data_IF_392538573691
#
_entry.id   IF_392538573691
#
_cell.length_a   1.000
_cell.length_b   1.000
_cell.length_c   1.000
_cell.angle_alpha   90.00
_cell.angle_beta   90.00
_cell.angle_gamma   90.00
#
_symmetry.space_group_name_H-M   'P 1'
#
loop_
_entity.id
_entity.type
_entity.pdbx_description
1 polymer ?
#
# COMPACT_ATOMS: atom_id res chain seq x y z
N UNK A 1 -0.14 -1.47 9.10
CA UNK A 1 -0.61 -2.21 8.11
C UNK A 1 -1.78 -2.68 8.74
N UNK A 2 -3.32 -3.10 9.01
CA UNK A 2 -3.80 -3.85 9.66
C UNK A 2 -4.00 -5.53 9.29
N UNK A 3 -4.10 -5.33 7.79
CA UNK A 3 -3.71 -6.98 7.14
C UNK A 3 -2.82 -7.53 8.06
N UNK A 4 -1.62 -7.21 7.54
CA UNK A 4 -0.74 -7.76 8.46
C UNK A 4 -0.85 -8.26 10.01
N UNK A 5 -1.37 -7.32 10.72
CA UNK A 5 -1.62 -7.82 12.42
C UNK A 5 -2.64 -8.78 12.48
N UNK A 6 -3.29 -9.05 11.33
CA UNK A 6 -4.25 -10.51 11.49
C UNK A 6 -3.26 -11.82 11.19
N UNK A 7 -2.48 -11.70 10.80
CA UNK A 7 -1.50 -12.38 10.84
C UNK A 7 -0.29 -12.91 11.56
N UNK A 8 -0.18 -11.59 12.40
CA UNK A 8 0.73 -11.68 13.48
C UNK A 8 2.01 -11.01 13.32
N UNK A 9 2.01 -10.73 11.94
CA UNK A 9 3.07 -9.95 11.38
C UNK A 9 2.73 -8.37 11.78
N UNK A 10 4.12 -7.61 11.90
CA UNK A 10 4.84 -6.26 12.24
C UNK A 10 6.23 -6.12 11.96
N UNK A 11 6.07 -4.88 11.96
CA UNK A 11 7.31 -4.65 11.95
C UNK A 11 7.92 -2.58 12.09
N UNK A 12 8.19 -2.38 13.00
CA UNK A 12 8.67 -0.70 13.67
C UNK A 12 9.55 0.02 12.00
N UNK A 13 9.68 -0.41 11.24
CA UNK A 13 9.99 -0.12 10.03
C UNK A 13 9.34 0.02 8.74
N UNK A 14 8.72 1.22 8.13
CA UNK A 14 8.34 1.39 6.83
C UNK A 14 8.44 0.22 6.02
N UNK A 15 9.70 0.10 5.76
CA UNK A 15 10.20 -0.70 4.51
C UNK A 15 10.41 -1.54 5.32
N UNK A 16 10.17 -2.25 6.69
CA UNK A 16 9.53 -3.37 6.99
C UNK A 16 8.09 -4.23 6.86
N UNK A 17 7.49 -3.25 6.86
CA UNK A 17 6.27 -2.99 6.45
C UNK A 17 5.60 -3.70 5.18
N UNK A 18 6.04 -3.16 4.12
CA UNK A 18 6.33 -2.94 2.86
C UNK A 18 6.67 -4.39 2.32
N UNK A 19 7.84 -4.55 2.91
CA UNK A 19 8.29 -6.13 2.53
C UNK A 19 7.69 -7.49 2.79
N UNK A 20 6.94 -6.95 3.95
CA UNK A 20 6.35 -8.36 4.83
C UNK A 20 4.99 -8.46 4.01
N UNK A 21 4.26 -6.77 3.65
CA UNK A 21 3.06 -7.39 2.88
C UNK A 21 3.34 -7.47 1.65
N UNK A 22 4.07 -7.39 0.78
CA UNK A 22 5.03 -7.96 -0.43
C UNK A 22 4.75 -9.09 -0.75
N UNK A 23 5.97 -9.81 0.36
CA UNK A 23 5.85 -10.89 0.53
C UNK A 23 4.49 -11.56 0.69
N UNK A 24 3.82 -11.57 2.03
CA UNK A 24 2.94 -12.50 2.73
C UNK A 24 1.64 -12.23 2.19
N UNK A 25 1.35 -10.90 1.61
CA UNK A 25 -0.22 -10.77 0.75
C UNK A 25 -0.12 -10.81 -0.67
N UNK A 26 0.94 -9.89 -1.04
CA UNK A 26 0.76 -10.12 -2.73
C UNK A 26 1.96 -11.28 -3.85
N UNK A 27 2.61 -12.02 -3.13
CA UNK A 27 3.10 -12.77 -3.74
C UNK A 27 2.36 -14.42 -3.20
N UNK A 28 1.70 -14.25 -2.38
CA UNK A 28 0.79 -15.52 -2.23
C UNK A 28 -0.32 -15.59 -2.95
N UNK A 29 -0.77 -14.37 -3.60
CA UNK A 29 -2.04 -13.90 -4.51
C UNK A 29 -3.09 -13.32 -3.81
N UNK A 30 -2.92 -13.01 -2.19
CA UNK A 30 -4.10 -13.12 -1.32
C UNK A 30 -4.54 -11.44 -1.80
N UNK A 31 -3.49 -10.37 -2.19
CA UNK A 31 -3.83 -9.16 -3.19
C UNK A 31 -3.44 -9.50 -4.67
N UNK A 32 -4.00 -9.21 -5.46
CA UNK A 32 -4.09 -9.14 -6.90
C UNK A 32 -2.32 -8.52 -6.64
N UNK A 33 -2.03 -9.06 -7.99
CA UNK A 33 -0.20 -8.16 -8.23
C UNK A 33 -0.51 -6.55 -8.93
N UNK A 34 -1.48 -6.45 -9.68
CA UNK A 34 -2.09 -5.10 -10.15
C UNK A 34 -2.65 -3.92 -9.36
N UNK A 35 -2.81 -4.60 -8.35
CA UNK A 35 -3.26 -3.33 -7.12
C UNK A 35 -2.00 -3.30 -6.08
N UNK A 36 -0.91 -3.82 -6.30
CA UNK A 36 -0.05 -4.19 -4.94
C UNK A 36 0.80 -2.35 -5.50
N UNK A 37 0.84 -2.33 -6.92
CA UNK A 37 2.14 -1.32 -7.18
C UNK A 37 1.25 0.07 -6.24
N UNK A 38 0.41 0.59 -6.12
CA UNK A 38 0.05 1.99 -5.93
C UNK A 38 0.26 2.06 -4.36
N UNK A 39 0.81 1.04 -3.47
CA UNK A 39 1.31 0.81 -2.04
C UNK A 39 2.31 1.57 -1.95
N UNK A 40 3.46 1.12 -2.95
CA UNK A 40 4.57 0.95 -3.31
C UNK A 40 5.04 2.30 -3.95
N UNK A 41 4.23 2.40 -4.92
CA UNK A 41 4.51 3.77 -5.53
C UNK A 41 4.15 5.14 -5.05
N UNK A 42 2.86 5.37 -3.90
CA UNK A 42 2.73 6.15 -3.20
C UNK A 42 3.86 6.38 -1.87
N UNK A 43 4.08 5.31 -1.53
CA UNK A 43 5.43 5.33 -0.33
C UNK A 43 6.45 6.26 -0.87
N UNK A 44 6.92 5.69 -2.63
CA UNK A 44 8.42 6.58 -2.71
C UNK A 44 8.13 7.70 -3.36
N UNK A 45 6.39 8.54 -3.33
CA UNK A 45 6.51 9.45 -3.84
C UNK A 45 6.09 10.61 -2.97
N UNK A 46 5.10 9.93 -1.66
CA UNK A 46 5.64 10.46 -0.42
C UNK A 46 6.76 11.03 0.33
N UNK A 47 8.01 10.03 0.15
CA UNK A 47 9.36 10.27 0.96
C UNK A 47 10.20 11.48 -0.55
N UNK A 48 9.66 11.49 -1.73
CA UNK A 48 10.14 12.30 -2.36
C UNK A 48 9.92 13.59 -2.49
N UNK A 49 8.38 13.88 -2.29
CA UNK A 49 7.92 15.02 -1.69
C UNK A 49 8.52 15.27 -0.58
N UNK A 50 8.20 14.84 0.35
CA UNK A 50 8.94 15.42 1.92
C UNK A 50 10.49 15.54 2.31
N UNK A 51 11.02 14.81 1.23
CA UNK A 51 12.29 15.07 1.60
C UNK A 51 13.45 15.07 0.24
N UNK A 52 12.92 15.56 -0.71
CA UNK A 52 13.43 15.72 -2.10
C UNK A 52 13.15 17.01 -2.25
N UNK A 53 14.16 17.97 -2.49
CA UNK A 53 14.20 19.19 -3.10
C UNK A 53 14.05 19.23 -4.26
N UNK A 54 13.37 20.37 -5.00
CA UNK A 54 12.56 20.71 -6.24
C UNK A 54 11.86 19.34 -6.26
N UNK A 55 10.96 18.79 -5.84
CA UNK A 55 10.07 17.74 -6.49
C UNK A 55 8.24 18.65 -5.78
N UNK A 56 7.62 18.71 -6.87
CA UNK A 56 6.41 19.12 -7.03
C UNK A 56 5.69 18.43 -7.46
N UNK A 57 4.36 17.83 -7.38
CA UNK A 57 3.35 16.98 -8.25
C UNK A 57 2.53 17.62 -8.71
N UNK A 58 1.94 17.22 -10.02
CA UNK A 58 0.68 18.73 -10.33
C UNK A 58 -0.54 17.89 -10.31
N UNK A 59 -1.66 17.80 -10.32
CA UNK A 59 -3.11 17.91 -9.78
C UNK A 59 -3.11 16.33 -10.64
N UNK A 60 -3.11 16.76 -12.09
CA UNK A 60 -3.17 15.55 -13.60
C UNK A 60 -2.38 14.22 -13.14
N UNK A 61 -1.01 14.30 -12.23
CA UNK A 61 -0.57 13.42 -12.21
C UNK A 61 -0.85 12.65 -10.52
N UNK A 62 -1.05 13.54 -9.87
CA UNK A 62 -1.85 13.14 -8.08
C UNK A 62 -3.18 11.90 -8.18
N UNK A 63 -4.36 12.99 -9.32
CA UNK A 63 -5.24 12.49 -9.64
C UNK A 63 -5.95 10.72 -9.77
N UNK A 64 -5.38 10.45 -10.67
CA UNK A 64 -5.14 9.45 -11.23
C UNK A 64 -4.80 8.12 -9.83
N UNK A 65 -4.00 8.66 -9.32
CA UNK A 65 -3.11 8.47 -7.92
C UNK A 65 -4.17 7.85 -6.92
N UNK A 66 -5.06 9.08 -6.41
CA UNK A 66 -6.69 8.83 -4.94
C UNK A 66 -7.30 7.86 -6.16
N UNK A 67 -8.00 7.74 -7.13
CA UNK A 67 -8.82 6.82 -7.60
C UNK A 67 -8.20 5.18 -7.90
N UNK A 68 -7.21 5.28 -7.72
CA UNK A 68 -6.18 3.41 -7.63
C UNK A 68 -5.95 3.27 -5.88
N UNK A 69 -5.62 4.45 -5.06
CA UNK A 69 -5.78 4.05 -3.97
C UNK A 69 -6.84 3.54 -3.34
N UNK A 70 -7.86 4.60 -3.55
CA UNK A 70 -9.23 3.97 -3.19
C UNK A 70 -9.73 2.43 -3.09
N UNK A 71 -9.38 2.38 -4.46
CA UNK A 71 -9.30 0.71 -4.98
C UNK A 71 -8.75 -0.04 -4.45
N UNK A 72 -7.03 0.07 -3.88
CA UNK A 72 -6.58 -0.21 -2.82
C UNK A 72 -7.20 -0.56 -1.80
N UNK A 73 -7.55 0.04 -0.75
CA UNK A 73 -8.17 0.35 0.26
C UNK A 73 -9.44 -0.46 0.16
N UNK A 74 -10.47 -0.31 -0.90
CA UNK A 74 -11.44 -1.14 -0.92
C UNK A 74 -11.02 -2.64 -0.61
N UNK A 75 -10.11 -3.21 -1.37
CA UNK A 75 -9.59 -3.95 -1.64
C UNK A 75 -8.94 -5.10 -0.11
N UNK A 76 -8.08 -3.90 0.93
CA UNK A 76 -8.06 -4.43 1.92
C UNK A 76 -9.16 -4.56 2.65
N UNK A 77 -9.40 -3.77 2.84
CA UNK A 77 -10.87 -4.07 3.56
C UNK A 77 -11.62 -5.01 3.65
N UNK A 78 -12.06 -5.12 2.55
CA UNK A 78 -12.89 -6.31 2.15
C UNK A 78 -12.18 -8.20 2.88
N UNK A 79 -11.04 -8.31 2.45
CA UNK A 79 -10.13 -8.55 3.31
C UNK A 79 -10.23 -8.84 5.03
N UNK A 80 -10.14 -7.65 5.14
CA UNK A 80 -10.01 -7.64 6.89
C UNK A 80 -11.32 -7.88 7.21
N UNK A 81 -12.51 -7.66 7.00
CA UNK A 81 -13.74 -7.92 7.16
C UNK A 81 -13.89 -9.23 6.76
N UNK A 82 -13.89 -10.00 5.68
CA UNK A 82 -13.77 -11.45 5.39
C UNK A 82 -13.03 -12.21 6.29
N UNK A 83 -12.24 -11.94 7.10
CA UNK A 83 -11.35 -12.75 8.18
C UNK A 83 -12.04 -12.79 9.75
N UNK A 84 -12.84 -12.03 9.82
CA UNK A 84 -13.89 -11.82 11.03
C UNK A 84 -15.03 -12.84 11.32
N UNK A 85 -15.72 -13.57 10.10
CA UNK A 85 -16.36 -13.94 9.76
C UNK A 85 -16.01 -15.66 10.84
#
# INVERSE_FOLDING_TARGET
>A
MRLLLQDGLSSSKHTGVRSLFNRHDVRTGKVPKHLAPIYNDLFERCQEGDYMDFVDFEEAQVRPWIARADNFIDHIASLIVSKRA
#
